data_IF_597218230396
#
_entry.id   IF_597218230396
#
_cell.length_a   1.000
_cell.length_b   1.000
_cell.length_c   1.000
_cell.angle_alpha   90.00
_cell.angle_beta   90.00
_cell.angle_gamma   90.00
#
_symmetry.space_group_name_H-M   'P 1'
#
loop_
_entity.id
_entity.type
_entity.pdbx_description
1 polymer ?
#
# COMPACT_ATOMS: atom_id res chain seq x y z
N UNK A 1 -11.58 -14.28 -18.13
CA UNK A 1 -10.94 -13.43 -19.39
C UNK A 1 -9.78 -13.27 -18.86
N UNK A 2 -8.39 -13.49 -20.27
CA UNK A 2 -7.36 -13.41 -19.48
C UNK A 2 -6.86 -11.71 -19.58
N UNK A 3 -5.77 -11.03 -18.78
CA UNK A 3 -5.72 -9.84 -19.15
C UNK A 3 -4.65 -9.71 -19.76
N UNK A 4 -3.92 -8.95 -20.62
CA UNK A 4 -2.80 -8.65 -21.78
C UNK A 4 -1.59 -8.98 -20.92
N UNK A 5 -1.25 -9.05 -19.23
CA UNK A 5 -0.36 -9.20 -18.15
C UNK A 5 -0.13 -10.30 -18.74
N UNK A 6 -1.34 -11.11 -18.22
CA UNK A 6 -1.64 -12.80 -17.88
C UNK A 6 -0.75 -13.49 -19.41
N UNK A 7 -1.10 -12.27 -20.86
CA UNK A 7 -0.57 -12.85 -22.08
C UNK A 7 0.70 -13.42 -22.27
N UNK A 8 1.32 -12.01 -21.83
CA UNK A 8 2.64 -11.38 -22.15
C UNK A 8 3.46 -12.60 -21.23
N UNK A 9 3.29 -12.80 -20.18
CA UNK A 9 4.04 -13.19 -19.21
C UNK A 9 3.59 -14.35 -18.59
N UNK A 10 2.76 -15.40 -19.15
CA UNK A 10 2.37 -16.63 -18.77
C UNK A 10 1.83 -17.09 -17.09
N UNK A 11 2.08 -15.85 -16.36
CA UNK A 11 1.30 -16.27 -14.77
C UNK A 11 0.44 -14.73 -14.92
N UNK A 12 -0.32 -14.78 -13.78
CA UNK A 12 -1.46 -13.73 -13.55
C UNK A 12 -0.64 -12.65 -12.38
N UNK A 13 -1.24 -11.60 -12.55
CA UNK A 13 -1.05 -10.45 -12.36
C UNK A 13 -0.96 -10.68 -10.62
N UNK A 14 0.38 -10.55 -9.85
CA UNK A 14 -0.24 -10.24 -8.17
C UNK A 14 -0.47 -9.01 -8.01
N UNK A 15 -2.27 -8.79 -7.71
CA UNK A 15 -2.99 -7.56 -7.23
C UNK A 15 -3.00 -7.85 -5.92
N UNK A 16 -2.62 -8.80 -5.19
CA UNK A 16 -2.76 -9.08 -3.67
C UNK A 16 -2.40 -7.55 -2.85
N UNK A 17 -1.71 -6.98 -3.76
CA UNK A 17 -1.46 -5.51 -2.72
C UNK A 17 -2.15 -4.12 -2.81
N UNK A 18 -2.76 -4.54 -4.09
CA UNK A 18 -3.96 -3.52 -4.63
C UNK A 18 -4.78 -3.30 -3.83
N UNK A 19 -4.53 -2.29 -2.64
CA UNK A 19 -5.74 -1.31 -2.00
C UNK A 19 -6.56 -0.80 -2.52
N UNK A 20 -7.96 -0.95 -2.00
CA UNK A 20 -8.91 0.25 -2.67
C UNK A 20 -8.49 1.81 -2.14
N UNK A 21 -8.84 2.75 -2.91
CA UNK A 21 -8.60 3.71 -2.54
C UNK A 21 -9.29 4.57 -1.57
N UNK A 22 -8.77 5.14 -0.34
CA UNK A 22 -9.21 5.55 0.78
C UNK A 22 -9.41 4.62 1.95
N UNK A 23 -8.72 3.56 1.79
CA UNK A 23 -8.95 2.44 2.96
C UNK A 23 -8.25 3.20 3.56
N UNK A 24 -8.81 2.94 4.92
CA UNK A 24 -8.25 3.17 6.61
C UNK A 24 -6.93 2.11 6.53
N UNK A 25 -5.48 2.46 6.71
CA UNK A 25 -4.43 1.88 7.01
C UNK A 25 -3.84 2.16 8.48
N UNK A 26 -2.87 1.52 9.14
CA UNK A 26 -2.17 2.20 9.94
C UNK A 26 -0.36 1.92 9.36
N UNK A 27 0.08 3.18 9.51
CA UNK A 27 1.11 3.38 9.30
C UNK A 27 2.58 2.79 10.30
N UNK A 28 3.45 2.80 10.32
CA UNK A 28 4.31 2.61 11.19
C UNK A 28 5.78 3.55 11.46
N UNK A 29 4.99 4.38 12.51
CA UNK A 29 6.45 5.42 12.78
C UNK A 29 7.58 4.91 13.46
N UNK A 30 8.46 5.54 12.88
CA UNK A 30 9.90 5.05 13.44
C UNK A 30 10.21 5.84 14.28
N UNK A 31 9.98 7.09 14.57
CA UNK A 31 10.05 8.04 15.72
C UNK A 31 9.21 8.35 17.16
N UNK A 32 8.30 7.03 17.00
CA UNK A 32 7.67 6.94 18.28
C UNK A 32 8.23 6.60 19.38
N UNK A 33 8.75 7.46 20.90
CA UNK A 33 9.29 7.01 21.94
C UNK A 33 8.70 5.47 22.58
N UNK A 34 9.14 4.94 23.69
CA UNK A 34 9.39 3.40 24.09
C UNK A 34 7.75 3.19 24.24
N UNK A 35 7.45 4.17 24.77
CA UNK A 35 5.91 4.02 25.55
C UNK A 35 4.57 4.54 24.53
N UNK A 36 5.27 5.01 23.46
CA UNK A 36 3.94 5.41 22.49
C UNK A 36 3.71 4.59 21.59
N UNK A 37 2.39 4.80 20.82
CA UNK A 37 2.19 3.75 19.96
C UNK A 37 2.92 4.11 18.39
N UNK A 38 3.19 3.29 18.22
CA UNK A 38 4.46 3.17 16.82
C UNK A 38 3.37 2.96 15.15
N UNK A 39 2.34 2.91 15.17
CA UNK A 39 0.97 2.55 14.92
C UNK A 39 0.41 4.45 14.30
N UNK A 40 0.22 4.56 13.51
CA UNK A 40 -0.81 5.93 13.26
C UNK A 40 -1.49 5.68 12.16
N UNK A 41 -3.01 6.11 12.23
CA UNK A 41 -3.56 6.01 11.61
C UNK A 41 -3.64 7.02 10.40
N UNK A 42 -3.97 6.26 8.75
CA UNK A 42 -3.85 7.17 7.15
C UNK A 42 -4.87 6.73 6.49
N UNK A 43 -5.55 6.89 5.90
CA UNK A 43 -5.82 6.73 4.24
C UNK A 43 -5.00 6.43 3.37
N UNK A 44 -5.19 5.19 2.52
CA UNK A 44 -4.26 4.46 2.00
C UNK A 44 -4.53 5.34 0.21
N UNK A 45 -4.14 6.09 -0.48
CA UNK A 45 -4.12 6.75 -1.51
C UNK A 45 -3.32 6.12 -2.96
N UNK A 46 -2.27 5.12 -2.13
CA UNK A 46 -2.22 4.44 -3.84
C UNK A 46 -0.39 3.76 -3.30
N UNK A 47 -0.03 3.15 -4.27
CA UNK A 47 1.47 2.76 -4.49
C UNK A 47 2.39 3.42 -5.00
N UNK A 48 3.57 3.71 -4.68
CA UNK A 48 4.50 4.58 -5.10
C UNK A 48 4.93 4.25 -6.32
N UNK A 49 5.46 5.18 -7.22
CA UNK A 49 6.11 4.27 -8.60
C UNK A 49 7.06 4.53 -8.59
N UNK A 50 7.93 5.05 -7.89
CA UNK A 50 9.52 5.22 -7.37
C UNK A 50 10.03 4.05 -6.87
N UNK A 51 9.22 4.00 -5.44
CA UNK A 51 9.31 3.06 -4.40
C UNK A 51 8.87 2.15 -4.26
N UNK A 52 9.21 0.53 -3.40
CA UNK A 52 8.21 -0.57 -2.89
C UNK A 52 7.34 0.51 -1.84
N UNK A 53 6.86 1.71 -1.84
CA UNK A 53 6.30 1.76 -0.70
C UNK A 53 4.81 2.44 -1.14
N UNK A 54 3.69 2.59 -0.10
CA UNK A 54 2.24 3.07 -0.57
C UNK A 54 2.33 4.56 0.18
N UNK A 55 1.42 5.34 -1.10
CA UNK A 55 1.62 6.47 -0.71
C UNK A 55 -0.09 6.91 0.30
N UNK A 56 0.41 7.75 1.60
CA UNK A 56 -0.66 7.52 2.55
C UNK A 56 -1.29 9.22 2.85
N UNK A 57 -2.48 9.47 3.02
CA UNK A 57 -2.77 10.78 3.34
C UNK A 57 -2.86 10.93 5.07
N UNK A 58 -2.33 12.17 5.66
CA UNK A 58 -3.16 12.41 7.10
C UNK A 58 -3.90 13.18 7.08
N UNK A 59 -4.92 13.31 7.54
CA UNK A 59 -6.06 14.59 7.89
C UNK A 59 -5.69 16.45 8.41
#
# INVERSE_FOLDING_TARGET
>A
GHTPYDLIHGRHANISRAHEFGTQIYVHMKDAGKLEARAEEACFVGIDEESKGYRVYWP
#
